data_IF_635156839535
#
_entry.id   IF_635156839535
#
_cell.length_a   1.000
_cell.length_b   1.000
_cell.length_c   1.000
_cell.angle_alpha   90.00
_cell.angle_beta   90.00
_cell.angle_gamma   90.00
#
_symmetry.space_group_name_H-M   'P 1'
#
loop_
_entity.id
_entity.type
_entity.pdbx_description
1 polymer ?
#
# COMPACT_ATOMS: atom_id res chain seq x y z
N UNK A 1 20.87 -22.23 -8.30
CA UNK A 1 19.64 -22.39 -7.27
C UNK A 1 19.63 -22.70 -5.79
N UNK A 2 18.43 -21.30 -5.87
CA UNK A 2 18.09 -20.42 -4.36
C UNK A 2 17.03 -20.99 -4.10
N UNK A 3 16.25 -21.04 -3.41
CA UNK A 3 15.07 -21.61 -3.06
C UNK A 3 14.50 -20.51 -2.67
N UNK A 4 13.16 -20.63 -3.32
CA UNK A 4 11.88 -19.59 -3.18
C UNK A 4 11.41 -20.05 -2.00
N UNK A 5 11.94 -18.98 -0.54
CA UNK A 5 11.23 -19.03 0.67
C UNK A 5 10.08 -18.28 0.73
N UNK A 6 8.96 -19.26 1.30
CA UNK A 6 8.17 -18.29 1.81
C UNK A 6 8.02 -17.37 2.42
N UNK A 7 6.42 -16.78 1.87
CA UNK A 7 5.88 -16.17 2.36
C UNK A 7 5.61 -16.14 3.93
N UNK A 8 6.40 -15.27 4.61
CA UNK A 8 6.39 -15.29 5.88
C UNK A 8 5.15 -14.45 6.65
N UNK A 9 4.30 -15.37 7.23
CA UNK A 9 2.93 -14.53 7.85
C UNK A 9 3.52 -14.41 9.18
N UNK A 10 3.80 -13.25 9.88
CA UNK A 10 3.65 -12.93 10.87
C UNK A 10 2.64 -13.40 11.79
N UNK A 11 2.61 -13.76 12.74
CA UNK A 11 1.19 -14.22 13.35
C UNK A 11 1.48 -13.22 14.34
N UNK A 12 0.42 -12.11 14.82
CA UNK A 12 0.15 -11.33 15.60
C UNK A 12 -0.76 -11.78 16.65
N UNK A 13 -1.03 -11.93 18.03
CA UNK A 13 -1.67 -12.71 18.51
C UNK A 13 -2.38 -11.25 19.11
N UNK A 14 -3.96 -10.91 18.85
CA UNK A 14 -4.37 -9.77 19.58
C UNK A 14 -5.34 -8.51 19.08
N UNK A 15 -6.35 -8.66 18.84
CA UNK A 15 -7.50 -8.14 18.83
C UNK A 15 -8.55 -8.94 17.35
N UNK A 16 -9.72 -9.35 17.77
CA UNK A 16 -10.72 -9.83 16.97
C UNK A 16 -11.41 -8.30 16.40
N UNK A 17 -11.12 -7.32 16.27
CA UNK A 17 -12.30 -6.32 16.15
C UNK A 17 -11.56 -5.90 14.72
N UNK A 18 -12.80 -5.69 13.54
CA UNK A 18 -12.85 -5.33 12.24
C UNK A 18 -11.57 -6.42 10.97
N UNK A 19 -11.80 -7.20 11.03
CA UNK A 19 -11.12 -8.05 10.04
C UNK A 19 -11.90 -8.37 8.97
N UNK A 20 -12.23 -7.80 8.08
CA UNK A 20 -12.95 -8.21 6.85
C UNK A 20 -12.33 -9.43 6.40
N UNK A 21 -13.05 -10.47 5.61
CA UNK A 21 -13.04 -11.35 4.59
C UNK A 21 -11.24 -11.36 4.61
N UNK A 22 -9.97 -12.32 4.18
CA UNK A 22 -9.03 -12.49 4.01
C UNK A 22 -9.24 -12.31 2.01
N UNK A 23 -8.75 -11.43 1.80
CA UNK A 23 -8.05 -11.76 1.03
C UNK A 23 -7.70 -12.52 0.08
N UNK A 24 -8.01 -13.66 -0.70
CA UNK A 24 -7.02 -14.66 -1.64
C UNK A 24 -6.02 -14.28 -2.44
N UNK A 25 -5.26 -14.68 -2.54
CA UNK A 25 -4.07 -14.52 -3.19
C UNK A 25 -4.85 -14.04 -4.55
N UNK A 26 -4.88 -14.75 -5.69
CA UNK A 26 -5.83 -14.26 -6.88
C UNK A 26 -6.51 -13.20 -6.85
N UNK A 27 -7.24 -12.32 -5.38
CA UNK A 27 -7.33 -11.49 -5.27
C UNK A 27 -6.51 -10.40 -5.09
N UNK A 28 -6.03 -10.39 -4.27
CA UNK A 28 -4.87 -9.63 -3.65
C UNK A 28 -4.02 -9.34 -5.08
N UNK A 29 -3.54 -10.18 -6.24
CA UNK A 29 -2.85 -10.07 -7.19
C UNK A 29 -3.85 -9.31 -8.04
N UNK A 30 -5.18 -9.38 -8.18
CA UNK A 30 -6.18 -8.30 -9.45
C UNK A 30 -6.17 -7.01 -8.72
N UNK A 31 -6.09 -6.61 -7.43
CA UNK A 31 -6.02 -5.51 -7.51
C UNK A 31 -4.65 -4.81 -6.93
N UNK A 32 -3.29 -5.70 -7.27
CA UNK A 32 -1.85 -5.12 -7.49
C UNK A 32 -2.18 -4.94 -8.99
N UNK A 33 -2.53 -5.33 -9.31
CA UNK A 33 -1.94 -5.08 -10.84
C UNK A 33 -2.87 -3.68 -11.55
N UNK A 34 -4.11 -3.62 -10.56
CA UNK A 34 -4.81 -2.16 -10.52
C UNK A 34 -4.05 -1.20 -10.32
N UNK A 35 -3.22 -1.11 -8.96
CA UNK A 35 -2.38 -0.32 -8.26
C UNK A 35 -0.98 -0.11 -8.88
N UNK A 36 -0.85 -1.01 -10.14
CA UNK A 36 0.56 -1.05 -10.89
C UNK A 36 0.06 -0.60 -12.05
N UNK A 37 -1.27 -0.16 -12.63
CA UNK A 37 -1.70 0.85 -13.84
C UNK A 37 -1.58 1.98 -13.46
N UNK A 38 -2.03 1.92 -11.92
CA UNK A 38 -1.94 3.59 -11.61
C UNK A 38 -0.23 4.16 -10.81
N UNK A 39 0.39 2.77 -10.75
CA UNK A 39 1.70 3.32 -10.83
C UNK A 39 2.48 3.79 -12.04
N UNK A 40 2.46 3.14 -13.33
CA UNK A 40 2.90 3.06 -14.30
C UNK A 40 1.73 4.79 -15.07
N UNK A 41 0.54 5.28 -15.10
CA UNK A 41 0.44 6.57 -14.75
C UNK A 41 0.80 7.53 -14.39
N UNK A 42 1.71 7.40 -12.97
CA UNK A 42 2.31 8.71 -12.45
C UNK A 42 3.64 8.92 -13.38
N UNK A 43 4.07 8.02 -13.98
CA UNK A 43 5.23 8.22 -14.98
C UNK A 43 5.10 9.53 -15.87
N UNK A 44 3.40 9.41 -16.59
CA UNK A 44 3.49 10.65 -17.36
C UNK A 44 3.59 12.52 -16.73
N UNK A 45 3.48 12.29 -15.37
CA UNK A 45 3.87 13.44 -14.58
C UNK A 45 5.18 13.62 -14.27
N UNK A 46 6.31 12.84 -14.45
CA UNK A 46 7.23 12.42 -14.16
C UNK A 46 7.72 12.49 -12.33
N UNK A 47 6.10 11.90 -11.91
CA UNK A 47 6.55 10.84 -10.20
C UNK A 47 7.12 9.76 -10.65
N UNK A 48 7.66 9.71 -9.80
CA UNK A 48 7.94 8.35 -9.04
C UNK A 48 6.59 7.28 -9.32
N UNK A 49 7.03 6.04 -9.76
CA UNK A 49 5.89 5.59 -10.21
C UNK A 49 5.65 4.24 -8.78
N UNK A 50 4.32 4.76 -8.28
CA UNK A 50 3.87 4.12 -6.86
C UNK A 50 2.48 4.79 -7.26
N UNK A 51 1.46 3.26 -6.89
CA UNK A 51 -0.13 3.27 -7.08
C UNK A 51 -0.78 2.48 -5.92
N UNK A 52 -1.52 3.03 -5.74
CA UNK A 52 -2.47 2.34 -4.76
C UNK A 52 -4.09 2.29 -4.82
N UNK A 53 -4.70 1.62 -4.39
CA UNK A 53 -6.34 0.94 -4.52
C UNK A 53 -6.51 1.03 -3.09
N UNK A 54 -7.93 1.45 -2.34
CA UNK A 54 -8.32 0.67 -1.74
C UNK A 54 -9.67 -0.07 -1.73
N UNK A 55 -9.81 -1.22 -0.79
CA UNK A 55 -10.61 -2.20 -1.24
C UNK A 55 -11.53 -2.39 0.00
N UNK A 56 -13.23 -2.12 -0.54
CA UNK A 56 -13.77 -2.57 1.25
C UNK A 56 -13.73 -4.08 1.22
N UNK A 57 -14.18 -4.52 2.81
CA UNK A 57 -13.80 -5.95 2.77
C UNK A 57 -15.37 -6.76 2.20
N UNK A 58 -15.94 -6.48 1.18
CA UNK A 58 -16.87 -7.37 0.31
C UNK A 58 -16.14 -7.20 -0.89
N UNK A 59 -15.19 -6.48 -1.33
CA UNK A 59 -14.44 -6.91 -2.56
C UNK A 59 -14.62 -5.36 -3.10
N UNK A 60 -15.24 -4.12 -3.00
CA UNK A 60 -16.11 -3.58 -3.61
C UNK A 60 -14.49 -2.27 -3.96
N UNK A 61 -14.20 -1.61 -4.91
CA UNK A 61 -13.08 -0.76 -4.84
C UNK A 61 -13.83 0.48 -4.30
N UNK A 62 -13.07 1.18 -3.40
CA UNK A 62 -13.60 2.80 -2.74
C UNK A 62 -12.78 3.66 -3.72
N UNK A 63 -11.57 3.80 -3.66
CA UNK A 63 -10.32 4.66 -4.30
C UNK A 63 -8.93 4.12 -4.49
N UNK A 64 -8.43 5.17 -5.86
CA UNK A 64 -7.57 4.64 -5.99
C UNK A 64 -6.63 6.12 -5.89
N UNK A 65 -5.43 6.09 -6.06
CA UNK A 65 -4.27 6.83 -6.09
C UNK A 65 -2.80 6.27 -6.54
N UNK A 66 -2.15 7.36 -7.09
CA UNK A 66 -0.83 7.55 -7.77
C UNK A 66 -0.12 8.50 -7.26
N UNK A 67 1.17 8.42 -7.38
CA UNK A 67 2.27 9.38 -6.39
C UNK A 67 1.53 10.62 -7.49
N UNK A 68 1.78 11.88 -6.97
CA UNK A 68 1.17 13.31 -7.54
C UNK A 68 2.23 14.09 -7.20
N UNK A 69 3.70 13.88 -6.64
CA UNK A 69 4.11 14.53 -5.90
C UNK A 69 4.97 16.11 -6.65
N UNK A 70 5.58 15.84 -7.58
CA UNK A 70 5.90 16.47 -8.91
C UNK A 70 4.42 17.24 -9.20
N UNK A 71 3.50 16.46 -10.06
CA UNK A 71 2.98 17.30 -10.49
C UNK A 71 1.85 18.12 -9.97
N UNK A 72 1.68 17.89 -8.70
CA UNK A 72 0.82 19.28 -7.74
C UNK A 72 1.51 19.49 -6.93
N UNK A 73 3.18 19.82 -6.88
CA UNK A 73 3.90 20.54 -6.26
C UNK A 73 3.41 20.42 -4.68
N UNK A 74 3.12 19.18 -4.07
CA UNK A 74 2.72 18.64 -2.73
C UNK A 74 3.30 17.44 -2.37
N UNK A 75 4.08 17.62 -1.47
CA UNK A 75 4.81 17.05 -0.54
C UNK A 75 4.05 15.36 -0.05
N UNK A 76 3.12 15.63 0.35
CA UNK A 76 2.32 14.51 0.81
C UNK A 76 1.50 13.91 -0.33
N UNK A 77 1.37 14.28 -1.44
CA UNK A 77 0.50 13.91 -2.70
C UNK A 77 1.35 11.94 -2.65
N UNK A 78 1.38 11.17 -1.93
CA UNK A 78 1.25 10.06 -2.30
C UNK A 78 0.60 9.05 -2.39
N UNK A 79 0.55 8.04 -3.12
CA UNK A 79 -0.41 7.29 -4.07
C UNK A 79 -1.70 7.23 -2.80
N UNK A 80 -0.69 6.24 -1.87
CA UNK A 80 -1.36 5.83 -0.68
C UNK A 80 -2.63 7.02 -0.03
N UNK A 81 -2.01 7.92 -0.16
CA UNK A 81 -2.67 9.35 0.66
C UNK A 81 -4.11 9.79 -0.33
N UNK A 82 -3.79 9.38 -1.69
CA UNK A 82 -4.74 10.02 -2.44
C UNK A 82 -5.70 8.82 -2.45
N UNK A 83 -5.18 7.78 -2.22
CA UNK A 83 -6.44 6.70 -2.34
C UNK A 83 -7.41 6.68 -1.15
N UNK A 84 -6.62 6.82 -0.16
CA UNK A 84 -7.14 6.60 1.32
C UNK A 84 -8.17 8.02 1.17
N UNK A 85 -8.00 9.15 0.77
CA UNK A 85 -8.98 10.46 0.91
C UNK A 85 -10.04 10.54 -0.41
N UNK A 86 -10.02 9.23 -1.28
CA UNK A 86 -10.89 8.89 -2.49
C UNK A 86 -11.48 8.15 -2.10
N UNK A 87 -11.16 6.66 -0.98
CA UNK A 87 -11.84 6.36 -0.33
C UNK A 87 -13.01 6.32 0.51
N UNK A 88 -12.29 7.50 1.13
CA UNK A 88 -12.68 8.36 2.61
C UNK A 88 -14.11 9.49 1.95
N UNK A 89 -14.14 9.67 0.94
CA UNK A 89 -14.71 10.32 0.13
C UNK A 89 -15.82 9.56 -0.45
N UNK A 90 -15.66 8.57 -1.02
CA UNK A 90 -16.68 7.31 -1.33
C UNK A 90 -17.55 6.99 -0.34
N UNK A 91 -17.23 6.33 0.99
CA UNK A 91 -17.73 6.17 1.99
C UNK A 91 -18.52 7.21 2.80
N UNK A 92 -17.96 8.45 2.15
CA UNK A 92 -18.67 9.15 3.49
C UNK A 92 -18.27 9.63 4.79
N UNK A 93 -16.80 8.93 4.85
CA UNK A 93 -16.45 8.77 6.98
C UNK A 93 -14.82 8.50 6.39
N UNK A 94 -14.19 9.17 7.63
CA UNK A 94 -12.74 9.02 7.39
C UNK A 94 -12.32 7.53 7.79
N UNK A 95 -12.70 6.76 8.54
CA UNK A 95 -12.65 5.63 9.73
C UNK A 95 -13.16 4.76 7.72
N UNK A 96 -11.47 3.65 7.73
CA UNK A 96 -12.07 2.59 6.86
C UNK A 96 -11.77 1.59 7.55
N UNK A 97 -12.51 1.26 8.47
CA UNK A 97 -12.45 -0.32 9.25
C UNK A 97 -12.92 -0.61 8.25
N UNK A 98 -12.36 -2.28 8.18
CA UNK A 98 -12.52 -3.62 7.44
C UNK A 98 -11.16 -3.51 5.92
N UNK A 99 -11.18 -2.05 5.71
CA UNK A 99 -10.99 -1.61 4.47
C UNK A 99 -9.50 -2.18 4.14
N UNK A 100 -9.05 -2.83 2.93
CA UNK A 100 -7.93 -3.07 2.40
C UNK A 100 -7.10 -1.92 1.33
N UNK A 101 -5.85 -1.52 2.28
CA UNK A 101 -5.20 -0.80 0.95
C UNK A 101 -4.04 -1.80 0.22
N UNK A 102 -3.77 -1.63 -1.11
CA UNK A 102 -3.00 -2.54 -1.97
C UNK A 102 -2.63 -1.24 -2.44
N UNK A 103 -0.83 -1.30 -2.49
CA UNK A 103 -0.16 -0.62 -2.82
C UNK A 103 1.02 -1.29 -3.58
N UNK A 104 1.91 -0.74 -4.49
CA UNK A 104 3.11 -1.25 -5.07
C UNK A 104 4.46 -1.16 -4.43
N UNK A 105 4.49 -0.26 -3.69
CA UNK A 105 5.45 -0.01 -2.86
C UNK A 105 5.23 0.01 -1.44
N UNK A 106 6.23 -0.32 -0.46
CA UNK A 106 5.94 -0.46 0.54
C UNK A 106 5.71 0.84 1.45
N UNK A 107 4.66 1.53 2.11
CA UNK A 107 4.49 2.30 2.50
C UNK A 107 5.63 3.34 3.34
N UNK A 108 5.71 4.72 3.51
CA UNK A 108 6.95 5.53 4.37
C UNK A 108 6.31 5.33 5.32
N UNK A 109 7.14 5.97 6.35
CA UNK A 109 6.32 6.93 7.21
C UNK A 109 5.16 7.30 7.57
N UNK A 110 4.94 8.40 6.89
CA UNK A 110 3.82 9.23 6.95
C UNK A 110 2.55 8.68 6.15
N UNK A 111 2.81 7.57 5.52
CA UNK A 111 1.48 6.59 4.76
C UNK A 111 1.33 5.23 5.77
N UNK A 112 2.01 4.70 6.80
CA UNK A 112 1.68 3.76 7.87
C UNK A 112 1.26 4.77 8.76
N UNK A 113 1.10 5.89 8.79
CA UNK A 113 1.04 6.69 9.98
C UNK A 113 -0.69 7.12 9.44
N UNK A 114 -0.75 6.78 7.95
CA UNK A 114 -2.12 7.91 7.40
C UNK A 114 -3.31 5.87 7.86
N UNK A 115 -2.64 5.31 7.21
CA UNK A 115 -2.96 3.55 7.70
C UNK A 115 -3.78 3.54 9.30
N UNK A 116 -3.06 3.94 10.29
CA UNK A 116 -3.17 3.93 11.40
C UNK A 116 -4.29 4.89 12.08
N UNK A 117 -4.15 6.10 11.38
CA UNK A 117 -5.61 7.18 11.65
C UNK A 117 -6.69 6.80 10.70
N UNK A 118 -6.29 6.50 9.49
CA UNK A 118 -7.91 5.94 9.20
C UNK A 118 -8.56 4.89 9.42
N UNK A 119 -8.13 4.16 10.41
CA UNK A 119 -8.51 2.61 11.37
C UNK A 119 -8.18 1.48 9.99
N UNK A 120 -7.13 2.00 8.95
CA UNK A 120 -7.21 0.36 7.99
C UNK A 120 -6.98 -0.75 8.59
N UNK A 121 -8.41 -1.89 7.98
CA UNK A 121 -8.02 -3.63 8.76
C UNK A 121 -6.87 -3.26 7.80
N UNK A 122 -6.23 -3.67 6.97
CA UNK A 122 -5.25 -4.27 6.16
C UNK A 122 -4.13 -3.39 5.29
N UNK A 123 -3.08 -3.76 5.15
CA UNK A 123 -1.96 -3.04 3.84
C UNK A 123 -1.35 -4.67 3.68
N UNK A 124 -1.88 -4.58 1.87
CA UNK A 124 -1.36 -5.27 0.65
C UNK A 124 -0.06 -4.80 -0.07
N UNK A 125 1.52 -4.90 0.19
CA UNK A 125 2.20 -4.33 -0.72
C UNK A 125 3.03 -5.45 -1.03
N UNK A 126 3.44 -4.72 -2.50
CA UNK A 126 4.36 -5.13 -3.83
C UNK A 126 5.77 -5.37 -2.64
N UNK A 127 6.59 -4.47 -4.21
CA UNK A 127 7.96 -3.97 -3.61
C UNK A 127 8.68 -3.82 -1.85
N UNK A 128 9.26 -4.10 -1.29
CA UNK A 128 10.10 -3.74 0.07
C UNK A 128 10.49 -2.12 -0.36
N UNK A 129 10.50 -1.42 0.77
CA UNK A 129 11.09 -0.13 0.74
C UNK A 129 12.61 -0.01 1.59
N UNK A 130 13.57 0.11 1.39
CA UNK A 130 14.69 -0.33 1.74
C UNK A 130 15.22 1.02 2.48
N UNK A 131 14.80 2.26 1.56
CA UNK A 131 14.56 3.58 2.16
C UNK A 131 13.76 4.67 3.19
N UNK A 132 12.87 3.50 3.28
CA UNK A 132 11.55 4.58 4.05
C UNK A 132 10.30 3.42 4.64
N UNK A 133 10.88 2.00 4.38
CA UNK A 133 9.62 0.99 4.58
C UNK A 133 9.50 1.08 5.77
N UNK A 134 8.01 1.57 6.37
CA UNK A 134 7.62 1.45 7.32
C UNK A 134 6.14 0.43 8.04
N UNK A 135 6.13 -0.62 7.09
CA UNK A 135 5.66 -1.85 7.38
C UNK A 135 6.27 -3.05 7.50
N UNK A 136 7.47 -3.13 7.73
CA UNK A 136 8.10 -4.13 8.62
C UNK A 136 9.85 -4.17 8.01
N UNK A 137 10.07 -3.20 7.19
CA UNK A 137 11.55 -3.35 6.69
C UNK A 137 12.69 -2.25 7.10
N UNK A 138 12.17 -1.23 7.76
CA UNK A 138 12.87 -0.26 8.62
C UNK A 138 12.31 0.47 9.93
N UNK A 139 10.85 0.18 9.93
CA UNK A 139 10.01 0.17 11.07
C UNK A 139 8.77 -0.61 10.64
N UNK A 140 8.42 -0.63 11.71
CA UNK A 140 6.97 -1.21 12.19
C UNK A 140 5.50 -0.76 12.69
N UNK A 141 5.19 0.31 12.12
CA UNK A 141 4.16 1.05 12.76
C UNK A 141 3.09 0.26 12.68
N UNK A 142 2.92 -0.14 11.61
CA UNK A 142 1.62 -1.05 11.67
C UNK A 142 0.89 -2.18 12.82
N UNK A 143 2.57 -2.54 13.36
CA UNK A 143 2.00 -3.52 14.31
C UNK A 143 3.14 -2.99 15.80
N UNK A 144 3.03 -1.71 15.78
CA UNK A 144 3.61 -0.87 17.81
C UNK A 144 2.20 -1.05 18.38
N UNK A 145 3.05 -1.67 19.10
CA UNK A 145 2.09 -2.30 20.54
C UNK A 145 1.96 -0.80 21.53
N UNK A 146 2.00 0.46 21.21
CA UNK A 146 1.82 1.66 21.53
C UNK A 146 0.93 2.18 21.10
N UNK A 147 0.40 1.86 19.98
CA UNK A 147 -0.77 2.40 19.08
C UNK A 147 -1.94 1.76 19.36
N UNK A 148 -3.07 2.35 19.38
CA UNK A 148 -4.50 1.97 19.95
C UNK A 148 -5.18 1.02 18.58
N UNK A 149 -4.23 0.86 17.64
CA UNK A 149 -4.86 0.15 16.25
C UNK A 149 -4.07 -0.52 15.38
N UNK A 150 -3.87 -1.66 15.05
CA UNK A 150 -3.00 -2.65 14.44
C UNK A 150 -3.24 -2.78 12.81
N UNK A 151 -2.80 -2.44 11.77
CA UNK A 151 -2.98 -2.38 10.31
C UNK A 151 -2.54 -4.26 10.68
N UNK A 152 -3.21 -5.19 9.52
CA UNK A 152 -2.31 -6.65 9.20
C UNK A 152 -1.75 -6.20 8.06
N UNK A 153 -0.46 -6.94 8.04
CA UNK A 153 0.47 -6.59 6.63
C UNK A 153 0.17 -7.71 5.93
N UNK A 154 0.69 -7.48 4.77
CA UNK A 154 0.91 -8.27 3.71
C UNK A 154 1.45 -8.36 2.98
N UNK A 155 2.51 -8.72 1.92
CA UNK A 155 3.88 -8.15 1.19
C UNK A 155 4.40 -8.86 0.41
N UNK A 156 5.10 -8.95 -0.68
CA UNK A 156 5.45 -9.54 -1.75
C UNK A 156 4.70 -10.20 -2.95
N UNK A 157 2.95 -9.59 -2.86
CA UNK A 157 2.51 -9.59 -4.12
C UNK A 157 2.64 -8.60 -5.30
N UNK A 158 2.87 -9.28 -6.45
CA UNK A 158 3.56 -8.64 -7.93
C UNK A 158 4.99 -7.97 -7.35
N UNK A 159 5.99 -8.37 -6.37
CA UNK A 159 6.96 -7.47 -5.63
C UNK A 159 7.68 -7.54 -6.98
N UNK A 160 8.14 -8.72 -8.14
CA UNK A 160 8.82 -8.19 -9.47
C UNK A 160 8.58 -7.26 -10.26
N UNK A 161 7.73 -7.13 -10.24
CA UNK A 161 6.78 -6.41 -11.90
C UNK A 161 6.81 -4.68 -11.07
N UNK A 162 6.48 -4.66 -9.86
CA UNK A 162 6.73 -3.15 -8.64
C UNK A 162 8.25 -2.97 -8.35
N UNK A 163 8.92 -3.78 -8.25
CA UNK A 163 10.39 -3.33 -8.40
C UNK A 163 11.03 -2.97 -9.84
N UNK A 164 10.36 -3.55 -10.92
CA UNK A 164 10.99 -3.24 -12.12
C UNK A 164 10.45 -1.84 -12.49
N UNK A 165 9.38 -1.51 -12.34
CA UNK A 165 8.65 -0.11 -12.62
C UNK A 165 9.58 1.10 -12.18
N UNK A 166 9.89 0.72 -10.57
CA UNK A 166 11.50 1.61 -9.92
C UNK A 166 12.36 1.78 -10.42
N UNK A 167 12.96 0.61 -10.70
CA UNK A 167 14.36 0.52 -11.29
C UNK A 167 14.34 1.05 -13.01
N UNK A 168 13.21 0.73 -13.49
CA UNK A 168 13.07 1.30 -14.94
C UNK A 168 13.30 3.08 -14.71
N UNK A 169 12.33 3.45 -13.90
CA UNK A 169 12.13 5.32 -13.62
C UNK A 169 13.84 5.57 -13.44
N UNK A 170 14.29 4.69 -12.42
CA UNK A 170 15.37 5.40 -11.72
C UNK A 170 16.94 5.66 -12.98
N UNK A 171 16.63 4.41 -13.84
CA UNK A 171 17.45 3.88 -14.47
C UNK A 171 17.65 4.89 -15.97
N UNK A 172 16.50 6.21 -16.35
CA UNK A 172 15.98 7.04 -17.30
C UNK A 172 16.96 8.20 -16.95
N UNK A 173 16.79 8.09 -15.20
CA UNK A 173 17.14 9.49 -14.64
C UNK A 173 18.43 9.78 -14.22
N UNK A 174 19.44 8.67 -14.44
CA UNK A 174 20.83 8.45 -14.25
C UNK A 174 21.71 9.37 -15.29
N UNK A 175 21.14 8.89 -16.16
CA UNK A 175 21.74 9.47 -17.83
C UNK A 175 21.90 11.09 -17.77
#
# INVERSE_FOLDING_TARGET
MVALSTISVWRHVGSTRHRGPMLDATTAERWMRAALEEAAAAVDHGDVPVGAVVVAGDGTELGRGRNRREQLADPTAHAELEALRAAAATLGAWRLDGCTLVVTLEPCPMCAGALWAARVGRVVFGAANPEAGSCGTLYNLCADPRLNHEVEVHHGVEAEAAGALLTEFFAGRRS
#
